data_IF_414954129448
#
_entry.id   IF_414954129448
#
_cell.length_a   1.000
_cell.length_b   1.000
_cell.length_c   1.000
_cell.angle_alpha   90.00
_cell.angle_beta   90.00
_cell.angle_gamma   90.00
#
_symmetry.space_group_name_H-M   'P 1'
#
loop_
_entity.id
_entity.type
_entity.pdbx_description
1 polymer ?
#
# COMPACT_ATOMS: atom_id res chain seq x y z
N UNK A 1 -11.04 20.42 -16.98
CA UNK A 1 -11.76 21.47 -16.36
C UNK A 1 -13.16 21.38 -16.77
N UNK A 2 -13.57 21.30 -17.84
CA UNK A 2 -15.13 21.42 -17.90
C UNK A 2 -16.04 20.46 -17.45
N UNK A 3 -14.99 19.43 -16.65
CA UNK A 3 -16.06 18.26 -15.90
C UNK A 3 -15.92 18.66 -14.29
N UNK A 4 -15.32 19.17 -13.61
CA UNK A 4 -14.94 19.87 -12.84
C UNK A 4 -16.33 20.81 -12.24
N UNK A 5 -15.92 22.03 -13.07
CA UNK A 5 -16.83 22.81 -12.91
C UNK A 5 -18.62 22.64 -13.03
N UNK A 6 -18.48 21.51 -13.91
CA UNK A 6 -20.29 20.90 -13.98
C UNK A 6 -20.47 19.98 -12.26
N UNK A 7 -19.51 19.48 -11.83
CA UNK A 7 -19.46 18.61 -10.68
C UNK A 7 -19.64 19.88 -9.49
N UNK A 8 -19.59 21.20 -9.51
CA UNK A 8 -19.58 22.15 -8.53
C UNK A 8 -21.21 22.78 -8.47
N UNK A 9 -21.90 22.47 -9.48
CA UNK A 9 -23.60 22.09 -9.57
C UNK A 9 -23.99 21.57 -8.29
N UNK A 10 -23.65 20.46 -7.62
CA UNK A 10 -23.52 19.41 -7.67
C UNK A 10 -23.20 19.19 -5.81
N UNK A 11 -21.96 19.38 -5.86
CA UNK A 11 -21.05 18.95 -4.88
C UNK A 11 -19.96 20.43 -4.35
N UNK A 12 -19.60 19.97 -3.12
CA UNK A 12 -18.93 20.86 -2.30
C UNK A 12 -17.35 20.72 -2.53
N UNK A 13 -17.13 19.32 -2.72
CA UNK A 13 -16.09 19.05 -2.58
C UNK A 13 -15.66 17.32 -2.90
N UNK A 14 -14.75 17.29 -3.84
CA UNK A 14 -14.30 16.29 -4.20
C UNK A 14 -12.91 15.20 -3.63
N UNK A 15 -12.95 13.67 -4.26
CA UNK A 15 -11.62 13.47 -3.22
C UNK A 15 -10.87 12.71 -4.86
N UNK A 16 -9.74 13.06 -5.01
CA UNK A 16 -8.76 12.65 -5.60
C UNK A 16 -8.04 11.30 -5.36
N UNK A 17 -8.70 10.20 -6.26
CA UNK A 17 -8.26 9.08 -5.51
C UNK A 17 -6.61 8.71 -6.27
N UNK A 18 -5.91 7.89 -5.78
CA UNK A 18 -4.26 8.09 -5.77
C UNK A 18 -3.72 9.01 -6.31
N UNK A 19 -3.69 9.87 -5.69
CA UNK A 19 -3.25 11.40 -5.76
C UNK A 19 -1.27 11.14 -5.91
N UNK A 20 -0.75 10.22 -5.41
CA UNK A 20 0.46 9.94 -5.47
C UNK A 20 0.30 9.67 -7.20
N UNK A 21 -0.36 9.32 -7.94
CA UNK A 21 0.07 8.85 -9.31
C UNK A 21 0.31 10.50 -9.63
N UNK A 22 -0.10 11.59 -9.10
CA UNK A 22 0.45 13.06 -9.89
C UNK A 22 2.05 13.07 -9.84
N UNK A 23 2.28 12.56 -8.76
CA UNK A 23 3.84 12.58 -9.06
C UNK A 23 4.83 11.56 -9.70
N UNK A 24 4.12 10.23 -9.40
CA UNK A 24 4.47 8.99 -10.02
C UNK A 24 3.64 8.30 -9.88
N UNK A 25 3.98 7.07 -10.83
CA UNK A 25 3.38 6.22 -11.01
C UNK A 25 4.37 4.54 -10.56
N UNK A 26 4.04 3.21 -10.20
CA UNK A 26 4.37 2.20 -10.32
C UNK A 26 4.24 1.36 -11.66
N UNK A 27 5.33 1.28 -12.16
CA UNK A 27 5.06 0.60 -13.45
C UNK A 27 5.64 -0.91 -13.24
N UNK A 28 4.82 -1.68 -13.57
CA UNK A 28 5.44 -3.13 -13.29
C UNK A 28 5.39 -3.86 -15.44
N UNK A 29 6.72 -4.33 -15.84
CA UNK A 29 6.94 -4.81 -17.06
C UNK A 29 6.12 -5.86 -17.56
N UNK A 30 5.31 -5.87 -18.40
CA UNK A 30 4.28 -6.94 -19.03
C UNK A 30 4.64 -8.32 -18.61
N UNK A 31 6.25 -8.97 -18.78
CA UNK A 31 6.59 -10.19 -18.31
C UNK A 31 6.63 -10.76 -17.08
N UNK A 32 6.71 -9.35 -16.27
CA UNK A 32 6.17 -10.20 -14.68
C UNK A 32 4.91 -9.94 -14.24
N UNK A 33 5.02 -11.01 -13.22
CA UNK A 33 3.36 -11.14 -12.41
C UNK A 33 3.39 -10.58 -11.33
N UNK A 34 4.70 -10.29 -10.08
CA UNK A 34 4.82 -9.55 -9.02
C UNK A 34 5.77 -8.01 -9.72
N UNK A 35 5.16 -7.60 -8.43
CA UNK A 35 5.45 -5.84 -8.93
C UNK A 35 7.05 -5.80 -7.99
N UNK A 36 7.58 -6.51 -7.75
CA UNK A 36 9.23 -6.32 -7.47
C UNK A 36 9.98 -5.92 -8.39
N UNK A 37 9.44 -6.05 -9.76
CA UNK A 37 11.03 -5.52 -11.00
C UNK A 37 9.90 -4.62 -11.48
N UNK A 38 9.31 -3.96 -11.12
CA UNK A 38 8.58 -2.29 -10.98
C UNK A 38 9.82 -1.48 -11.09
N UNK A 39 9.29 -0.32 -11.79
CA UNK A 39 9.99 0.75 -11.36
C UNK A 39 8.78 2.37 -11.32
N UNK A 40 9.63 3.41 -10.41
CA UNK A 40 8.69 4.29 -10.89
C UNK A 40 8.82 5.00 -11.92
N UNK A 41 7.71 5.88 -12.67
CA UNK A 41 7.47 6.74 -14.17
C UNK A 41 6.48 7.73 -13.42
N UNK A 42 7.21 8.91 -13.41
CA UNK A 42 8.83 9.35 -13.89
C UNK A 42 9.81 9.65 -13.25
N UNK A 43 11.17 9.04 -13.39
CA UNK A 43 11.91 8.90 -12.63
C UNK A 43 13.47 9.37 -13.27
N UNK A 44 14.23 9.38 -12.24
CA UNK A 44 15.42 9.93 -12.21
C UNK A 44 16.44 8.37 -12.12
N UNK A 45 16.78 8.17 -13.14
CA UNK A 45 17.44 6.36 -13.69
C UNK A 45 18.98 6.75 -13.36
N UNK A 46 19.86 5.46 -12.76
CA UNK A 46 21.25 6.22 -12.07
C UNK A 46 21.74 5.67 -13.62
N UNK A 47 22.82 6.09 -13.91
CA UNK A 47 24.52 5.76 -14.62
C UNK A 47 25.16 4.93 -14.32
N UNK A 48 25.62 4.45 -14.80
CA UNK A 48 26.46 3.27 -13.91
C UNK A 48 27.57 3.66 -13.25
N UNK A 49 28.07 4.89 -13.80
CA UNK A 49 29.07 6.09 -12.84
C UNK A 49 29.05 6.81 -11.76
N UNK A 50 27.44 6.72 -11.69
CA UNK A 50 26.68 7.49 -10.54
C UNK A 50 26.37 6.51 -9.53
N UNK A 51 26.38 4.82 -9.23
CA UNK A 51 26.51 3.62 -9.26
C UNK A 51 28.15 3.63 -8.25
N UNK A 52 28.80 3.66 -8.99
CA UNK A 52 30.28 3.67 -9.36
C UNK A 52 30.54 4.41 -8.02
N UNK A 53 30.26 5.65 -8.03
CA UNK A 53 30.59 6.99 -7.49
C UNK A 53 30.27 6.71 -5.73
N UNK A 54 29.16 5.87 -5.75
CA UNK A 54 28.68 5.08 -4.11
C UNK A 54 29.53 3.99 -3.65
N UNK A 55 30.57 3.81 -4.15
CA UNK A 55 31.42 2.55 -4.31
C UNK A 55 30.73 1.29 -4.35
N UNK A 56 30.03 0.93 -5.20
CA UNK A 56 29.47 -0.09 -5.71
C UNK A 56 30.37 -0.80 -6.39
N UNK A 57 31.46 -1.91 -7.27
CA UNK A 57 31.56 -2.10 -7.88
C UNK A 57 30.42 -2.69 -9.36
N UNK A 58 29.56 -1.98 -10.26
CA UNK A 58 29.11 -2.48 -11.16
C UNK A 58 29.41 -3.37 -12.44
N UNK A 59 28.86 -4.47 -12.04
CA UNK A 59 29.20 -5.43 -13.03
C UNK A 59 27.69 -5.47 -13.31
N UNK A 60 27.25 -4.86 -14.75
CA UNK A 60 26.03 -4.80 -15.57
C UNK A 60 25.04 -6.43 -15.25
N UNK A 61 26.26 -7.40 -15.97
CA UNK A 61 25.83 -8.48 -16.26
C UNK A 61 25.31 -9.53 -15.17
N UNK A 62 26.00 -9.17 -13.76
CA UNK A 62 25.74 -9.72 -12.61
C UNK A 62 24.57 -9.16 -11.83
N UNK A 63 24.73 -7.74 -11.62
CA UNK A 63 23.64 -7.06 -11.18
C UNK A 63 22.77 -7.22 -11.98
N UNK A 64 21.83 -7.29 -13.50
CA UNK A 64 20.85 -7.16 -13.98
C UNK A 64 20.39 -8.29 -14.39
N UNK A 65 20.90 -9.34 -13.93
CA UNK A 65 20.36 -10.52 -14.30
C UNK A 65 19.97 -11.56 -13.84
N UNK A 66 18.86 -12.30 -13.85
CA UNK A 66 19.22 -13.36 -12.71
C UNK A 66 19.57 -14.08 -12.01
N UNK A 67 20.61 -13.73 -10.38
CA UNK A 67 21.12 -14.54 -9.95
C UNK A 67 21.14 -16.20 -9.93
N UNK A 68 20.81 -17.01 -10.30
CA UNK A 68 20.64 -18.47 -9.50
C UNK A 68 22.02 -19.15 -9.54
N UNK A 69 22.26 -19.54 -7.78
CA UNK A 69 22.92 -19.74 -7.38
C UNK A 69 22.58 -21.84 -7.19
N UNK A 70 23.33 -22.14 -7.18
CA UNK A 70 22.66 -23.73 -6.57
C UNK A 70 22.54 -24.04 -5.26
N UNK A 71 23.12 -23.13 -4.21
CA UNK A 71 23.09 -23.07 -3.28
C UNK A 71 22.31 -22.80 -2.43
N UNK A 72 21.24 -21.89 -2.96
CA UNK A 72 20.16 -21.20 -2.28
C UNK A 72 18.68 -22.23 -2.83
N UNK A 73 18.94 -22.71 -4.00
CA UNK A 73 17.53 -23.66 -4.61
C UNK A 73 16.81 -24.61 -3.98
N UNK A 74 17.68 -25.19 -2.83
CA UNK A 74 16.69 -25.73 -1.98
C UNK A 74 16.06 -25.47 -0.81
N UNK A 75 16.08 -23.81 -0.87
CA UNK A 75 15.30 -22.53 0.47
C UNK A 75 13.78 -22.78 -0.36
N UNK A 76 13.97 -22.59 -1.49
CA UNK A 76 12.55 -22.15 -2.22
C UNK A 76 12.15 -23.71 -2.91
N UNK A 77 13.13 -24.50 -3.40
CA UNK A 77 11.82 -26.31 -4.17
C UNK A 77 12.36 -27.51 -2.78
N UNK A 78 12.66 -26.98 -1.91
CA UNK A 78 13.42 -28.47 -1.04
C UNK A 78 13.22 -30.00 -1.66
N UNK A 79 12.93 -30.70 -1.99
CA UNK A 79 12.91 -32.12 -2.16
C UNK A 79 12.77 -31.79 -3.84
N UNK A 80 11.83 -30.92 -4.42
CA UNK A 80 11.88 -30.72 -5.86
C UNK A 80 13.17 -29.95 -6.48
N UNK A 81 14.18 -29.77 -5.64
CA UNK A 81 14.85 -29.20 -6.45
C UNK A 81 16.19 -29.83 -7.90
N UNK A 82 15.85 -31.03 -7.67
CA UNK A 82 17.03 -31.46 -9.00
C UNK A 82 16.11 -31.40 -10.20
N UNK A 83 14.68 -32.08 -10.02
CA UNK A 83 13.65 -32.08 -10.88
C UNK A 83 13.01 -30.66 -11.25
N UNK A 84 13.04 -29.30 -10.65
CA UNK A 84 13.28 -28.47 -10.92
C UNK A 84 14.49 -27.74 -11.97
N UNK A 85 15.56 -28.30 -11.11
CA UNK A 85 16.94 -27.79 -12.17
C UNK A 85 16.74 -28.66 -13.23
N UNK A 86 16.29 -29.64 -13.26
CA UNK A 86 16.41 -30.13 -14.76
C UNK A 86 15.32 -30.09 -15.85
N UNK A 87 13.90 -29.73 -15.03
CA UNK A 87 13.38 -29.30 -16.14
C UNK A 87 13.23 -27.88 -16.44
N UNK A 88 13.57 -26.78 -15.67
CA UNK A 88 13.09 -25.55 -15.69
C UNK A 88 14.65 -24.67 -15.99
N UNK A 89 15.72 -24.92 -15.59
CA UNK A 89 17.13 -24.59 -15.49
C UNK A 89 17.65 -24.91 -16.66
N UNK A 90 19.08 -24.27 -17.30
CA UNK A 90 19.68 -24.91 -18.38
C UNK A 90 21.22 -24.28 -16.94
N UNK A 91 22.18 -25.07 -16.92
CA UNK A 91 23.36 -24.84 -16.40
C UNK A 91 24.23 -23.64 -17.26
N UNK A 92 24.54 -22.64 -16.85
CA UNK A 92 25.43 -21.19 -17.01
C UNK A 92 27.06 -21.23 -16.94
N UNK A 93 27.36 -22.43 -15.40
CA UNK A 93 28.78 -22.20 -15.43
C UNK A 93 28.39 -23.25 -14.46
N UNK A 94 29.65 -23.61 -13.50
CA UNK A 94 29.65 -25.00 -12.43
C UNK A 94 28.35 -24.47 -11.23
N UNK A 95 28.33 -23.76 -10.99
CA UNK A 95 27.28 -23.63 -9.82
C UNK A 95 26.02 -22.57 -10.48
N UNK A 96 26.17 -22.04 -11.44
CA UNK A 96 24.79 -20.97 -11.89
C UNK A 96 24.34 -21.53 -13.20
N UNK A 97 22.77 -20.85 -13.21
CA UNK A 97 21.71 -21.52 -13.71
C UNK A 97 21.05 -20.51 -14.16
N UNK A 98 20.37 -20.75 -15.65
CA UNK A 98 19.92 -19.86 -16.03
C UNK A 98 17.89 -20.25 -16.34
N UNK A 99 17.28 -19.78 -16.63
CA UNK A 99 15.70 -20.10 -16.77
C UNK A 99 16.06 -20.44 -18.30
N UNK A 100 15.32 -21.35 -18.85
CA UNK A 100 15.00 -22.02 -20.19
C UNK A 100 14.14 -21.06 -20.71
N UNK A 101 14.56 -20.66 -22.07
CA UNK A 101 13.79 -20.13 -23.05
C UNK A 101 11.91 -20.19 -22.58
N UNK A 102 11.49 -20.77 -22.53
CA UNK A 102 10.07 -21.08 -22.61
C UNK A 102 9.24 -21.30 -21.02
N UNK A 103 10.10 -21.00 -19.73
CA UNK A 103 9.92 -19.93 -18.57
C UNK A 103 10.64 -19.08 -18.02
N UNK A 104 11.58 -18.04 -19.44
CA UNK A 104 12.30 -17.02 -18.47
C UNK A 104 11.84 -15.72 -18.22
N UNK A 105 9.88 -16.09 -18.07
CA UNK A 105 9.41 -14.80 -17.43
C UNK A 105 8.24 -15.23 -17.10
N UNK A 106 7.91 -14.25 -15.90
CA UNK A 106 6.99 -14.81 -15.10
C UNK A 106 5.77 -15.04 -14.80
N UNK A 107 5.42 -14.34 -16.87
CA UNK A 107 4.21 -14.84 -17.31
C UNK A 107 4.30 -16.04 -18.14
N UNK A 108 5.11 -16.60 -18.50
CA UNK A 108 5.45 -18.02 -19.26
C UNK A 108 5.63 -18.72 -17.83
N UNK A 109 6.34 -18.54 -16.83
CA UNK A 109 5.80 -19.48 -15.66
C UNK A 109 4.42 -19.27 -14.97
N UNK A 110 3.50 -18.27 -15.09
CA UNK A 110 2.42 -18.17 -14.98
C UNK A 110 1.10 -19.23 -16.25
N UNK A 111 1.70 -19.19 -17.40
CA UNK A 111 0.90 -19.95 -18.03
C UNK A 111 1.05 -21.99 -18.21
N UNK A 112 2.41 -21.81 -18.15
CA UNK A 112 2.66 -23.07 -17.54
C UNK A 112 2.45 -23.98 -16.56
N UNK A 113 1.36 -22.97 -15.00
CA UNK A 113 1.37 -23.53 -14.12
C UNK A 113 -0.13 -22.91 -14.19
N UNK A 114 -1.39 -22.71 -14.92
CA UNK A 114 -2.35 -22.48 -15.45
C UNK A 114 -3.36 -23.42 -14.88
N UNK A 115 -3.92 -23.19 -13.93
CA UNK A 115 -5.18 -24.69 -13.40
C UNK A 115 -4.51 -25.37 -12.69
N UNK A 116 -3.36 -25.59 -12.19
CA UNK A 116 -2.77 -26.45 -11.14
C UNK A 116 -2.90 -25.90 -9.74
N UNK A 117 -3.47 -26.74 -8.70
CA UNK A 117 -3.77 -26.22 -7.42
C UNK A 117 -2.92 -26.97 -6.68
N UNK A 118 -2.40 -27.77 -6.75
CA UNK A 118 -1.39 -28.89 -5.85
C UNK A 118 -0.55 -27.97 -5.26
N UNK A 119 0.01 -28.56 -4.16
CA UNK A 119 0.68 -28.02 -2.90
C UNK A 119 2.37 -27.61 -4.01
N UNK A 120 2.74 -28.74 -4.58
CA UNK A 120 4.18 -28.72 -5.02
C UNK A 120 4.04 -28.42 -6.39
N UNK A 121 2.98 -27.92 -7.15
CA UNK A 121 2.96 -27.17 -8.45
C UNK A 121 2.83 -26.06 -7.81
N UNK A 122 2.08 -25.66 -6.84
CA UNK A 122 2.26 -23.89 -6.16
C UNK A 122 3.75 -23.49 -5.80
N UNK A 123 4.49 -24.94 -5.22
CA UNK A 123 5.62 -24.28 -4.34
C UNK A 123 6.62 -23.89 -5.75
N UNK A 124 6.68 -24.90 -7.03
CA UNK A 124 7.65 -24.57 -7.85
C UNK A 124 6.82 -23.66 -8.64
N UNK A 125 6.02 -22.58 -8.99
CA UNK A 125 5.66 -21.86 -9.30
C UNK A 125 5.75 -20.26 -8.45
N UNK A 126 5.88 -20.55 -7.29
CA UNK A 126 6.61 -19.39 -6.36
C UNK A 126 7.54 -19.39 -6.54
N UNK A 127 8.82 -20.87 -6.40
CA UNK A 127 10.23 -20.50 -6.55
C UNK A 127 10.20 -19.58 -7.79
N UNK A 128 9.92 -20.70 -9.10
CA UNK A 128 10.69 -19.94 -10.36
C UNK A 128 10.17 -18.15 -10.38
N UNK A 129 9.21 -17.65 -9.91
CA UNK A 129 8.80 -16.26 -9.63
C UNK A 129 10.06 -15.41 -8.70
N UNK A 130 10.32 -16.33 -7.87
CA UNK A 130 11.65 -15.81 -7.05
C UNK A 130 12.76 -15.68 -8.01
N UNK A 131 13.04 -16.70 -8.32
CA UNK A 131 14.64 -16.83 -9.10
C UNK A 131 14.51 -15.97 -10.24
N UNK A 132 13.58 -15.42 -10.68
CA UNK A 132 13.50 -14.60 -11.81
C UNK A 132 13.63 -13.23 -10.89
N UNK A 133 13.24 -13.10 -9.94
CA UNK A 133 13.36 -11.54 -9.33
C UNK A 133 14.89 -11.10 -8.66
N UNK A 134 15.51 -12.30 -8.73
CA UNK A 134 16.90 -12.37 -8.31
C UNK A 134 17.90 -11.42 -9.38
N UNK A 135 17.95 -10.06 -9.25
CA UNK A 135 18.48 -8.69 -9.86
C UNK A 135 18.89 -8.04 -8.30
N UNK A 136 19.91 -6.87 -8.56
CA UNK A 136 19.92 -5.83 -7.74
C UNK A 136 19.42 -4.56 -8.58
N UNK A 137 19.44 -4.51 -9.99
CA UNK A 137 19.15 -3.30 -10.89
C UNK A 137 18.28 -3.56 -11.68
N UNK A 138 17.47 -3.48 -12.49
CA UNK A 138 16.82 -3.15 -13.16
C UNK A 138 16.74 -2.12 -14.41
N UNK A 139 16.90 -2.60 -15.83
CA UNK A 139 17.40 -1.77 -16.51
C UNK A 139 16.00 -0.43 -17.18
N UNK A 140 16.23 0.74 -17.29
CA UNK A 140 15.34 1.56 -18.05
C UNK A 140 14.68 1.28 -18.85
N UNK A 141 13.97 1.15 -19.54
CA UNK A 141 13.25 1.07 -20.69
C UNK A 141 13.03 1.58 -21.84
N UNK A 142 13.26 3.37 -21.28
CA UNK A 142 13.36 4.17 -22.41
C UNK A 142 15.18 4.53 -22.53
N UNK A 143 16.19 4.71 -21.14
CA UNK A 143 17.33 4.66 -21.81
C UNK A 143 17.81 3.60 -20.95
N UNK A 144 17.99 2.41 -21.60
CA UNK A 144 18.78 1.62 -21.68
C UNK A 144 20.20 1.51 -21.30
N UNK A 145 20.97 2.77 -20.82
CA UNK A 145 22.37 2.58 -20.30
C UNK A 145 22.06 2.89 -19.28
N UNK A 146 21.03 3.20 -18.52
CA UNK A 146 20.49 3.46 -17.23
C UNK A 146 19.65 2.86 -16.19
N UNK A 147 19.89 2.64 -14.86
CA UNK A 147 19.39 1.77 -13.84
C UNK A 147 18.86 2.15 -13.23
N UNK A 148 17.95 1.18 -12.13
CA UNK A 148 17.00 1.22 -11.18
C UNK A 148 17.29 0.22 -9.67
N UNK A 149 17.44 0.78 -8.78
CA UNK A 149 17.73 -0.66 -8.09
C UNK A 149 16.02 -0.95 -7.83
N UNK A 150 16.25 -2.45 -7.49
CA UNK A 150 14.78 -3.12 -7.60
C UNK A 150 14.74 -3.18 -6.16
N UNK A 151 13.55 -2.91 -6.01
CA UNK A 151 12.80 -2.57 -4.91
C UNK A 151 12.48 -3.79 -3.77
N UNK A 152 12.82 -4.17 -2.91
CA UNK A 152 13.37 -4.66 -1.66
C UNK A 152 14.65 -5.59 -1.72
N UNK A 153 15.68 -5.25 -2.90
CA UNK A 153 16.73 -5.91 -3.06
C UNK A 153 17.59 -6.55 -2.14
N UNK A 154 17.54 -5.73 -0.70
CA UNK A 154 17.97 -6.16 0.45
C UNK A 154 18.00 -8.16 0.77
N UNK A 155 17.00 -8.09 0.39
CA UNK A 155 16.11 -9.27 0.19
C UNK A 155 16.36 -10.50 -0.37
N UNK A 156 17.43 -10.19 -1.27
CA UNK A 156 17.57 -11.57 -2.28
C UNK A 156 19.19 -12.09 -2.17
N UNK A 157 19.34 -12.98 -2.84
CA UNK A 157 19.88 -14.46 -2.35
C UNK A 157 21.46 -12.63 -3.08
N UNK A 158 21.04 -12.64 -4.32
CA UNK A 158 22.56 -11.45 -4.82
C UNK A 158 22.86 -10.68 -3.64
N UNK A 159 22.09 -9.91 -3.16
CA UNK A 159 22.72 -9.18 -1.92
C UNK A 159 23.12 -9.96 -0.80
N UNK A 160 22.75 -10.93 -0.51
CA UNK A 160 23.88 -11.39 0.64
C UNK A 160 25.30 -12.10 0.18
N UNK A 161 25.37 -12.38 -1.20
CA UNK A 161 26.43 -12.44 -1.46
C UNK A 161 27.53 -11.66 -1.93
N UNK A 162 27.23 -10.22 -1.67
CA UNK A 162 27.77 -8.81 -1.57
C UNK A 162 28.81 -8.57 -0.82
N UNK A 163 30.20 -8.50 -0.71
CA UNK A 163 31.08 -7.69 0.57
C UNK A 163 30.07 -7.20 1.24
N UNK A 164 30.57 -6.44 2.36
CA UNK A 164 29.90 -5.74 3.51
C UNK A 164 30.52 -4.36 2.71
N UNK A 165 31.32 -3.98 2.20
CA UNK A 165 31.30 -2.24 1.64
C UNK A 165 30.62 -2.95 0.44
N UNK A 166 30.01 -3.58 -0.18
CA UNK A 166 29.05 -3.65 -1.58
C UNK A 166 27.81 -3.62 -0.81
N UNK A 167 27.58 -4.27 -0.08
CA UNK A 167 26.15 -4.30 0.96
C UNK A 167 26.23 -2.56 1.54
N UNK A 168 26.64 -2.29 2.13
CA UNK A 168 26.69 -0.64 2.53
C UNK A 168 26.89 0.44 1.46
N UNK A 169 27.52 0.00 0.22
CA UNK A 169 27.22 1.45 -0.42
C UNK A 169 25.93 0.68 -1.19
N UNK A 170 25.41 -0.27 -1.68
CA UNK A 170 24.25 -0.46 -2.60
C UNK A 170 23.09 -0.16 -1.49
N UNK A 171 22.87 0.08 0.07
CA UNK A 171 21.59 0.72 0.83
C UNK A 171 21.95 2.05 0.75
N UNK A 172 23.33 2.86 0.46
CA UNK A 172 23.44 4.11 0.93
C UNK A 172 22.61 4.61 -0.60
N UNK A 173 23.28 3.90 -1.68
CA UNK A 173 22.21 4.73 -3.12
C UNK A 173 20.94 3.94 -3.18
N UNK A 174 20.54 2.89 -2.62
CA UNK A 174 19.07 2.27 -2.51
C UNK A 174 18.02 3.32 -1.67
N UNK A 175 18.80 3.80 -0.81
CA UNK A 175 18.06 4.72 0.10
C UNK A 175 17.97 6.10 -0.53
N UNK A 176 18.90 6.51 -0.85
CA UNK A 176 19.47 7.93 -1.61
C UNK A 176 17.92 7.87 -2.74
N UNK A 177 18.09 6.88 -3.78
CA UNK A 177 17.33 6.53 -4.68
C UNK A 177 15.39 6.45 -3.87
N UNK A 178 15.25 5.67 -3.51
CA UNK A 178 13.93 5.79 -2.87
C UNK A 178 13.50 6.60 -2.42
N UNK A 179 13.93 7.54 -1.89
CA UNK A 179 13.75 8.38 -0.40
C UNK A 179 13.76 9.96 -0.69
N UNK A 180 15.16 10.29 -1.36
CA UNK A 180 15.46 11.73 -1.90
C UNK A 180 15.52 11.90 -3.30
N UNK A 181 16.62 11.29 -4.29
CA UNK A 181 16.55 11.27 -5.52
C UNK A 181 15.47 12.31 -6.22
N UNK A 182 14.40 11.88 -5.73
CA UNK A 182 13.07 12.42 -6.64
C UNK A 182 12.62 13.51 -6.21
N UNK A 183 12.39 13.88 -5.34
CA UNK A 183 11.76 15.04 -4.43
C UNK A 183 11.17 15.85 -4.83
N UNK A 184 12.70 16.63 -5.86
CA UNK A 184 12.46 17.85 -6.20
C UNK A 184 11.88 17.87 -7.40
N UNK A 185 11.85 16.72 -8.14
CA UNK A 185 11.94 16.03 -9.63
C UNK A 185 9.69 16.38 -9.14
N UNK A 186 10.10 15.05 -8.79
CA UNK A 186 8.38 14.85 -8.37
C UNK A 186 7.22 15.79 -8.32
N UNK A 187 8.00 16.84 -6.87
CA UNK A 187 7.30 17.89 -6.59
C UNK A 187 7.11 18.72 -7.84
N UNK A 188 7.78 19.53 -8.17
CA UNK A 188 7.71 19.89 -9.92
C UNK A 188 6.12 19.31 -10.67
N UNK A 189 6.91 17.81 -11.10
CA UNK A 189 5.84 16.96 -11.59
C UNK A 189 4.43 17.39 -11.17
N UNK A 190 4.00 17.23 -9.83
CA UNK A 190 3.16 17.24 -9.10
C UNK A 190 2.46 19.03 -9.76
N UNK A 191 3.17 19.81 -8.81
CA UNK A 191 2.92 21.08 -9.11
C UNK A 191 2.14 21.19 -10.55
N UNK A 192 2.66 21.25 -11.37
CA UNK A 192 2.33 21.09 -13.22
C UNK A 192 1.24 20.44 -13.20
N UNK A 193 0.66 19.45 -13.09
CA UNK A 193 -0.17 18.92 -13.16
C UNK A 193 -1.75 19.01 -11.54
N UNK A 194 -0.96 19.54 -11.01
CA UNK A 194 -2.30 19.45 -9.65
C UNK A 194 -2.87 21.16 -9.98
N UNK A 195 -1.37 22.11 -10.19
CA UNK A 195 -2.40 23.72 -9.89
C UNK A 195 -3.40 23.86 -11.08
N UNK A 196 -3.46 23.34 -12.37
CA UNK A 196 -4.19 24.07 -13.08
C UNK A 196 -5.79 22.85 -13.28
N UNK A 197 -5.30 21.59 -12.34
CA UNK A 197 -7.13 20.86 -12.18
C UNK A 197 -7.62 21.55 -10.53
N UNK A 198 -6.60 21.97 -9.41
CA UNK A 198 -7.48 22.31 -7.96
C UNK A 198 -7.64 23.67 -8.58
N UNK A 199 -7.12 24.95 -9.20
CA UNK A 199 -7.72 26.25 -9.94
C UNK A 199 -8.70 26.01 -11.32
N UNK A 200 -9.24 25.17 -11.09
CA UNK A 200 -10.44 24.62 -12.01
C UNK A 200 -11.70 24.88 -11.42
N UNK A 201 -11.83 24.77 -10.35
CA UNK A 201 -13.38 24.38 -9.55
C UNK A 201 -12.59 24.94 -8.06
N UNK A 202 -13.97 25.40 -7.64
CA UNK A 202 -14.27 26.42 -6.05
C UNK A 202 -14.40 24.92 -4.81
N UNK A 203 -15.00 23.75 -5.28
CA UNK A 203 -15.05 22.74 -4.52
C UNK A 203 -13.99 22.12 -3.57
N UNK A 204 -13.91 21.76 -2.61
CA UNK A 204 -12.85 21.32 -1.55
C UNK A 204 -12.61 20.02 -2.36
N UNK A 205 -10.62 20.41 -2.15
CA UNK A 205 -10.00 18.94 -2.97
C UNK A 205 -9.66 18.19 -2.05
N UNK A 206 -10.07 16.79 -1.80
CA UNK A 206 -9.30 15.68 -0.89
C UNK A 206 -8.45 15.11 -1.74
N UNK A 207 -7.41 14.41 -1.36
CA UNK A 207 -6.24 13.40 -1.58
C UNK A 207 -6.57 12.43 -0.86
N UNK A 208 -6.53 11.28 -1.70
CA UNK A 208 -6.23 9.85 -1.36
C UNK A 208 -4.25 9.61 -1.16
N UNK A 209 -4.04 9.56 -0.06
CA UNK A 209 -2.54 9.83 -0.20
C UNK A 209 -1.37 8.75 0.99
N UNK A 210 -2.18 7.37 0.78
CA UNK A 210 -1.75 6.63 1.31
C UNK A 210 -0.78 5.35 0.24
N UNK A 211 -0.16 4.73 1.16
CA UNK A 211 1.25 3.60 0.98
C UNK A 211 2.39 4.74 1.47
N UNK A 212 3.14 4.35 0.36
CA UNK A 212 4.90 5.12 0.51
C UNK A 212 4.63 6.22 -0.36
N UNK A 213 4.77 7.11 0.97
CA UNK A 213 4.83 8.86 0.91
C UNK A 213 5.87 9.29 0.94
N UNK A 214 6.09 10.18 -0.92
CA UNK A 214 7.84 10.74 -0.90
C UNK A 214 7.66 11.81 0.13
N UNK A 215 8.17 12.61 0.58
CA UNK A 215 8.70 13.83 1.46
C UNK A 215 8.34 14.68 0.79
N UNK A 216 7.71 15.18 -0.51
CA UNK A 216 7.34 16.21 -1.59
C UNK A 216 6.00 16.02 -1.07
N UNK A 217 5.35 15.20 -1.11
CA UNK A 217 3.54 15.03 -0.89
C UNK A 217 3.24 16.06 -0.41
N UNK A 218 3.27 15.99 1.58
CA UNK A 218 3.21 17.38 2.27
C UNK A 218 2.96 18.63 1.57
N UNK A 219 4.06 18.85 1.48
CA UNK A 219 4.26 20.54 1.28
C UNK A 219 3.75 20.74 -0.14
N UNK A 220 3.62 19.72 -1.28
CA UNK A 220 2.47 19.87 -2.28
C UNK A 220 1.25 20.30 -2.05
N UNK A 221 0.33 19.26 -0.83
CA UNK A 221 -0.85 18.76 -0.77
C UNK A 221 -1.17 20.09 -0.09
N UNK A 222 -0.01 20.60 0.62
CA UNK A 222 -0.65 21.73 1.90
C UNK A 222 -0.33 23.16 0.89
N UNK A 223 0.47 23.24 0.45
CA UNK A 223 0.68 24.60 -0.63
C UNK A 223 -0.47 24.61 -1.55
N UNK A 224 -1.12 23.55 -2.15
CA UNK A 224 -2.36 23.30 -2.82
C UNK A 224 -3.58 23.57 -2.29
N UNK A 225 -3.49 23.72 -0.94
CA UNK A 225 -4.89 23.12 0.02
C UNK A 225 -5.71 22.11 -0.46
N UNK A 226 -4.99 21.15 -0.55
CA UNK A 226 -5.25 19.75 -0.81
C UNK A 226 -5.36 19.03 0.62
N UNK A 227 -6.92 18.08 0.81
CA UNK A 227 -6.83 17.61 2.20
C UNK A 227 -6.24 16.50 2.14
N UNK A 228 -4.96 15.76 2.97
CA UNK A 228 -5.14 14.58 3.46
C UNK A 228 -5.60 13.72 3.61
N UNK A 229 -5.84 12.19 3.43
CA UNK A 229 -6.84 11.24 4.38
C UNK A 229 -6.10 10.82 5.34
N UNK A 230 -6.40 10.83 6.56
CA UNK A 230 -5.99 10.32 7.88
C UNK A 230 -6.66 9.19 8.43
N UNK A 231 -5.78 7.78 8.17
CA UNK A 231 -6.62 6.82 9.13
C UNK A 231 -5.83 6.64 10.15
N UNK A 232 -6.32 6.02 11.42
CA UNK A 232 -5.71 5.93 12.66
C UNK A 232 -4.83 4.82 12.37
N UNK A 233 -5.15 3.59 11.65
CA UNK A 233 -4.45 2.39 11.77
C UNK A 233 -3.45 1.87 10.02
N UNK A 234 -3.51 3.39 9.47
CA UNK A 234 -2.93 3.12 8.40
C UNK A 234 -1.98 4.40 8.63
N UNK A 235 -0.99 4.20 9.61
CA UNK A 235 0.12 5.67 9.95
C UNK A 235 0.46 6.15 8.67
N UNK A 236 1.27 7.43 8.24
CA UNK A 236 1.73 7.54 7.16
C UNK A 236 3.26 7.85 7.81
N UNK A 237 3.46 7.60 9.09
CA UNK A 237 4.93 7.45 9.32
C UNK A 237 5.06 5.85 9.92
N UNK A 238 6.50 5.42 9.12
CA UNK A 238 6.73 3.59 9.31
C UNK A 238 6.67 3.20 10.91
N UNK A 239 7.19 4.27 11.35
CA UNK A 239 7.97 3.57 12.96
C UNK A 239 6.35 4.05 13.71
N UNK A 240 5.79 4.16 13.32
CA UNK A 240 4.36 4.22 14.01
C UNK A 240 3.45 2.94 13.57
N UNK A 241 2.83 2.22 14.75
CA UNK A 241 1.96 1.07 14.29
C UNK A 241 0.46 1.96 14.30
N UNK A 242 0.32 2.83 14.94
CA UNK A 242 -1.17 3.79 14.62
C UNK A 242 -0.80 5.15 14.60
N UNK A 243 -1.41 5.84 13.69
CA UNK A 243 -1.62 7.70 13.88
C UNK A 243 -2.01 8.11 15.54
N UNK A 244 -1.24 9.18 15.75
CA UNK A 244 -1.89 9.48 16.75
C UNK A 244 -2.81 10.82 16.06
N UNK A 245 -3.88 10.60 16.90
CA UNK A 245 -5.04 11.50 16.48
C UNK A 245 -4.81 12.73 16.97
N UNK A 246 -4.45 12.87 17.77
CA UNK A 246 -4.02 14.45 18.45
C UNK A 246 -2.89 15.16 18.04
N UNK A 247 -2.44 14.60 16.80
CA UNK A 247 -1.67 15.14 16.23
C UNK A 247 -1.78 15.29 14.84
N UNK A 248 -3.17 14.96 14.42
CA UNK A 248 -3.48 15.04 12.36
C UNK A 248 -3.54 16.41 12.34
N UNK A 249 -3.09 16.75 11.36
CA UNK A 249 -3.16 18.11 10.30
C UNK A 249 -4.73 18.46 10.14
N UNK A 250 -4.87 19.71 10.45
CA UNK A 250 -5.84 20.61 10.25
C UNK A 250 -6.79 20.13 9.02
N UNK A 251 -5.74 20.28 7.58
CA UNK A 251 -6.28 19.86 6.51
C UNK A 251 -6.21 19.01 6.07
N UNK A 252 -7.56 17.92 6.90
CA UNK A 252 -7.48 16.55 6.41
C UNK A 252 -8.91 16.40 6.75
N UNK A 253 -8.71 14.80 6.36
CA UNK A 253 -10.64 13.84 5.89
C UNK A 253 -9.79 12.71 7.24
N UNK A 254 -10.36 12.98 8.13
CA UNK A 254 -10.41 11.38 9.67
C UNK A 254 -11.43 10.84 9.13
N UNK A 255 -11.01 9.55 9.32
CA UNK A 255 -11.91 8.84 9.21
C UNK A 255 -11.88 7.43 10.15
N UNK A 256 -12.38 6.41 9.99
CA UNK A 256 -12.25 5.01 10.74
C UNK A 256 -11.65 3.75 10.22
N UNK A 257 -12.01 4.02 8.64
CA UNK A 257 -11.81 2.90 7.63
C UNK A 257 -12.52 3.45 6.05
N UNK A 258 -12.26 2.84 5.27
CA UNK A 258 -12.90 3.38 3.39
C UNK A 258 -13.25 2.13 3.50
N UNK A 259 -13.78 1.85 1.79
CA UNK A 259 -14.33 1.08 1.46
C UNK A 259 -13.25 -0.04 0.82
N UNK A 260 -12.23 0.22 0.75
CA UNK A 260 -11.35 -1.14 0.95
C UNK A 260 -10.52 -1.60 1.93
N UNK A 261 -10.99 -0.81 3.00
CA UNK A 261 -10.49 -1.64 4.37
C UNK A 261 -11.93 -2.27 4.80
N UNK A 262 -11.48 -3.39 6.11
CA UNK A 262 -12.29 -3.84 6.91
C UNK A 262 -12.84 -2.98 7.44
N UNK A 263 -14.42 -2.64 8.04
CA UNK A 263 -14.68 -1.97 8.89
C UNK A 263 -14.60 -2.02 10.18
N UNK A 264 -14.75 -1.54 11.17
CA UNK A 264 -14.00 -1.38 12.42
C UNK A 264 -14.10 -3.02 13.36
N UNK A 265 -15.14 -3.72 13.54
CA UNK A 265 -15.29 -4.81 13.71
C UNK A 265 -14.79 -5.85 13.39
N UNK A 266 -14.87 -6.16 12.08
CA UNK A 266 -14.26 -7.02 11.47
C UNK A 266 -12.70 -6.76 11.76
N UNK A 267 -12.24 -5.65 11.69
CA UNK A 267 -10.60 -4.95 11.72
C UNK A 267 -10.36 -5.65 13.00
N UNK A 268 -10.86 -5.58 13.94
CA UNK A 268 -11.15 -6.25 15.57
C UNK A 268 -10.29 -7.58 15.61
N UNK A 269 -11.06 -8.56 14.53
CA UNK A 269 -10.59 -9.91 14.50
C UNK A 269 -9.50 -9.91 13.75
N UNK A 270 -9.14 -9.32 12.95
CA UNK A 270 -8.12 -9.42 11.84
C UNK A 270 -6.50 -9.45 12.41
N UNK A 271 -5.68 -9.31 13.52
CA UNK A 271 -4.88 -9.51 14.60
C UNK A 271 -5.02 -9.27 15.34
N UNK A 272 -5.04 -10.28 16.61
CA UNK A 272 -5.25 -10.69 17.85
C UNK A 272 -4.25 -9.82 18.29
N UNK A 273 -2.82 -9.81 18.35
CA UNK A 273 -1.87 -9.27 18.98
C UNK A 273 -1.90 -7.73 18.53
N UNK A 274 -2.07 -7.34 17.35
CA UNK A 274 -2.17 -6.02 16.70
C UNK A 274 -3.55 -5.35 17.67
N UNK A 275 -4.17 -5.94 17.75
CA UNK A 275 -5.69 -5.37 18.58
C UNK A 275 -5.38 -5.03 20.23
N UNK A 276 -4.81 -6.44 20.59
CA UNK A 276 -4.20 -6.21 22.37
C UNK A 276 -3.49 -5.07 22.21
N UNK A 277 -2.29 -4.17 21.62
CA UNK A 277 -1.80 -3.39 21.48
C UNK A 277 -2.45 -1.69 21.37
N UNK A 278 -3.37 -2.23 20.40
CA UNK A 278 -4.43 -0.81 20.48
C UNK A 278 -5.12 -0.48 21.34
N UNK A 279 -5.61 -1.67 22.10
CA UNK A 279 -6.67 -1.94 23.56
C UNK A 279 -5.90 -1.56 24.71
N UNK A 280 -4.72 -1.36 24.74
CA UNK A 280 -4.12 -0.64 25.90
C UNK A 280 -3.14 -0.01 25.70
N UNK A 281 -2.38 0.48 24.60
CA UNK A 281 -1.71 1.61 24.39
C UNK A 281 -2.50 2.99 23.77
N UNK A 282 -3.91 2.75 22.85
CA UNK A 282 -4.14 3.50 22.35
C UNK A 282 -5.34 3.91 22.81
N UNK A 283 -6.11 2.74 23.28
CA UNK A 283 -7.47 3.18 23.94
C UNK A 283 -7.30 3.50 25.77
N UNK A 284 -6.03 2.77 26.19
CA UNK A 284 -5.77 3.28 27.52
C UNK A 284 -6.43 2.12 28.48
N UNK A 285 -6.90 0.45 27.54
CA UNK A 285 -7.15 -0.14 29.47
C UNK A 285 -6.64 -1.11 29.20
N UNK A 286 -6.60 -1.83 30.65
CA UNK A 286 -6.01 -2.65 31.20
C UNK A 286 -6.51 -4.11 30.80
N UNK A 287 -5.45 -4.88 31.07
CA UNK A 287 -5.71 -6.89 30.60
C UNK A 287 -5.97 -6.56 29.43
N UNK A 288 -6.53 -7.87 28.70
CA UNK A 288 -6.81 -8.51 27.59
C UNK A 288 -8.08 -7.81 26.76
N UNK A 289 -8.12 -7.61 25.40
CA UNK A 289 -8.92 -7.05 24.87
C UNK A 289 -10.05 -7.85 24.70
N UNK A 290 -11.46 -7.56 24.76
CA UNK A 290 -12.26 -8.35 24.07
C UNK A 290 -12.15 -8.84 22.79
N UNK A 291 -13.25 -10.41 22.65
CA UNK A 291 -13.13 -10.73 21.10
C UNK A 291 -13.64 -10.22 20.11
N UNK A 292 -14.81 -9.62 20.53
CA UNK A 292 -15.65 -8.57 19.78
C UNK A 292 -15.15 -7.27 19.86
N UNK A 293 -15.43 -6.46 19.26
CA UNK A 293 -15.39 -5.48 19.46
C UNK A 293 -16.83 -4.81 19.61
N UNK A 294 -17.21 -4.34 20.95
CA UNK A 294 -18.30 -3.92 21.39
C UNK A 294 -18.61 -2.84 21.41
N UNK A 295 -20.01 -2.16 21.54
CA UNK A 295 -20.46 -1.11 21.09
C UNK A 295 -20.28 0.25 21.87
N UNK A 296 -19.64 0.35 22.96
CA UNK A 296 -18.56 0.73 23.60
C UNK A 296 -17.99 1.16 23.17
N UNK A 297 -16.98 -0.05 23.07
CA UNK A 297 -15.29 0.76 21.93
C UNK A 297 -15.86 0.82 21.05
N UNK A 298 -16.62 1.02 20.01
CA UNK A 298 -16.81 1.42 18.94
C UNK A 298 -17.06 2.92 19.17
N UNK A 299 -17.78 3.27 19.97
CA UNK A 299 -18.42 4.48 20.44
C UNK A 299 -17.03 5.43 20.54
N UNK A 300 -15.96 4.69 22.17
CA UNK A 300 -14.95 5.58 21.96
C UNK A 300 -13.87 5.51 21.32
N UNK A 301 -14.11 4.68 19.94
CA UNK A 301 -13.13 5.01 18.73
C UNK A 301 -13.57 6.14 17.89
N UNK A 302 -15.04 6.13 17.69
CA UNK A 302 -15.14 7.09 16.64
C UNK A 302 -15.36 8.51 17.55
N UNK A 303 -15.38 8.56 19.05
CA UNK A 303 -15.59 9.60 19.89
C UNK A 303 -14.13 10.26 19.53
N UNK A 304 -13.02 9.21 20.11
CA UNK A 304 -11.67 9.83 19.20
C UNK A 304 -11.50 10.58 18.15
N UNK A 305 -12.26 9.77 16.75
CA UNK A 305 -12.19 10.22 15.25
C UNK A 305 -12.78 11.46 15.42
N UNK A 306 -13.63 12.04 16.05
CA UNK A 306 -14.61 13.01 16.20
C UNK A 306 -14.20 14.00 16.88
N UNK A 307 -12.86 13.93 18.16
CA UNK A 307 -12.75 14.77 19.05
C UNK A 307 -10.96 15.25 17.91
N UNK A 308 -10.48 15.10 16.41
CA UNK A 308 -9.38 15.19 16.31
C UNK A 308 -9.62 16.93 15.69
N UNK A 309 -8.21 17.39 15.44
CA UNK A 309 -8.33 18.56 14.61
C UNK A 309 -8.42 18.58 13.38
N UNK A 310 -8.71 17.21 12.37
CA UNK A 310 -8.93 17.25 11.43
C UNK A 310 -10.26 18.40 11.08
N UNK A 311 -10.18 18.69 9.68
CA UNK A 311 -11.23 19.54 9.19
C UNK A 311 -12.81 18.97 9.19
N UNK A 312 -12.55 17.72 8.34
CA UNK A 312 -13.64 16.72 8.75
C UNK A 312 -13.15 15.30 9.27
N UNK A 313 -14.76 15.01 9.81
CA UNK A 313 -14.48 13.56 10.11
C UNK A 313 -15.88 12.67 9.50
N UNK A 314 -15.33 12.17 8.41
CA UNK A 314 -16.45 11.00 7.73
C UNK A 314 -16.14 9.51 8.06
N UNK A 315 -17.59 8.88 8.95
CA UNK A 315 -16.81 7.55 9.84
C UNK A 315 -17.94 6.93 8.65
N UNK A 316 -17.91 5.65 8.40
CA UNK A 316 -18.57 4.64 7.61
C UNK A 316 -20.14 4.64 8.16
N UNK A 317 -21.41 4.39 7.63
CA UNK A 317 -22.19 4.15 7.93
C UNK A 317 -22.10 2.62 8.98
N UNK A 318 -21.51 1.72 8.48
CA UNK A 318 -21.35 0.60 9.25
C UNK A 318 -20.34 0.93 10.57
N UNK A 319 -19.55 2.07 10.72
CA UNK A 319 -18.72 1.93 12.10
C UNK A 319 -19.58 2.60 13.22
N UNK A 320 -20.62 3.66 12.90
CA UNK A 320 -21.85 3.83 13.37
C UNK A 320 -22.85 3.06 13.74
N UNK A 321 -23.15 2.03 12.82
CA UNK A 321 -24.03 1.02 13.41
C UNK A 321 -23.08 0.43 14.85
N UNK A 322 -21.99 0.01 14.22
CA UNK A 322 -21.08 -0.75 15.58
C UNK A 322 -21.49 0.02 16.72
N UNK A 323 -21.66 0.81 17.03
CA UNK A 323 -22.06 1.29 18.48
C UNK A 323 -23.54 0.88 19.24
N UNK A 324 -24.22 0.44 18.54
CA UNK A 324 -25.44 0.24 18.81
C UNK A 324 -25.78 -1.52 18.76
N UNK A 325 -25.59 -2.26 19.66
CA UNK A 325 -26.19 -3.68 19.42
C UNK A 325 -27.55 -3.56 19.10
N UNK A 326 -28.61 -3.14 19.19
CA UNK A 326 -30.09 -3.00 18.56
C UNK A 326 -29.64 -2.94 17.31
N UNK A 327 -28.74 -2.31 16.11
CA UNK A 327 -28.71 -1.69 15.03
C UNK A 327 -27.72 -2.74 14.45
N UNK A 328 -26.64 -2.93 15.00
CA UNK A 328 -25.35 -3.38 14.38
C UNK A 328 -25.88 -4.76 13.40
N UNK A 329 -25.17 -4.86 12.14
CA UNK A 329 -25.46 -6.17 11.70
C UNK A 329 -25.21 -7.46 12.11
N UNK A 330 -25.56 -8.49 12.51
CA UNK A 330 -25.56 -9.66 12.80
C UNK A 330 -24.07 -10.62 12.38
N UNK A 331 -23.88 -10.10 11.04
CA UNK A 331 -23.18 -10.80 10.03
C UNK A 331 -22.05 -9.62 9.76
N UNK A 332 -21.08 -9.76 11.02
CA UNK A 332 -19.84 -8.51 10.64
C UNK A 332 -19.08 -8.67 9.24
N UNK A 333 -18.90 -9.46 8.43
CA UNK A 333 -18.22 -10.16 7.56
C UNK A 333 -18.56 -9.20 6.12
N UNK A 334 -20.28 -9.65 6.34
CA UNK A 334 -21.11 -8.57 5.10
C UNK A 334 -21.38 -7.00 5.39
N UNK A 335 -20.53 -6.62 5.95
CA UNK A 335 -20.37 -5.47 6.19
C UNK A 335 -19.44 -4.55 5.42
N UNK A 336 -18.63 -5.55 5.14
CA UNK A 336 -17.75 -5.18 4.04
C UNK A 336 -17.67 -4.92 2.67
N UNK A 337 -16.94 -3.79 1.90
CA UNK A 337 -17.41 -3.02 0.87
C UNK A 337 -16.61 -4.07 -0.42
N UNK A 338 -15.41 -3.67 -0.16
CA UNK A 338 -14.42 -4.50 -1.39
C UNK A 338 -13.27 -5.29 -0.68
N UNK A 339 -13.12 -5.94 -0.95
CA UNK A 339 -11.98 -6.69 -1.11
C UNK A 339 -10.56 -6.80 -2.08
N UNK A 340 -10.29 -6.04 -1.87
CA UNK A 340 -8.76 -5.29 -3.20
C UNK A 340 -8.10 -6.25 -3.77
N UNK A 341 -7.43 -7.66 -2.73
CA UNK A 341 -6.68 -8.82 -3.35
C UNK A 341 -7.82 -9.84 -3.56
N UNK A 342 -9.03 -10.05 -4.10
CA UNK A 342 -9.91 -10.63 -4.41
C UNK A 342 -10.55 -10.08 -6.10
N UNK A 343 -9.75 -10.18 -7.00
CA UNK A 343 -10.33 -9.45 -8.47
C UNK A 343 -11.17 -10.39 -8.94
N UNK A 344 -12.17 -11.07 -8.07
CA UNK A 344 -13.86 -11.53 -8.15
C UNK A 344 -14.50 -11.05 -7.57
N UNK A 345 -14.17 -9.98 -6.45
CA UNK A 345 -15.18 -9.66 -5.15
C UNK A 345 -16.18 -8.64 -6.22
N UNK A 346 -17.18 -8.54 -5.79
CA UNK A 346 -18.11 -7.66 -6.22
C UNK A 346 -18.62 -6.37 -5.10
N UNK A 347 -18.97 -5.37 -6.00
CA UNK A 347 -19.21 -4.26 -4.68
C UNK A 347 -20.80 -4.48 -4.62
N UNK A 348 -21.12 -4.86 -3.62
CA UNK A 348 -22.54 -5.62 -3.32
C UNK A 348 -22.99 -4.70 -1.90
N UNK A 349 -22.56 -4.40 -1.21
CA UNK A 349 -22.71 -3.84 0.47
C UNK A 349 -23.97 -3.05 -0.02
N UNK A 350 -24.85 -3.58 0.77
CA UNK A 350 -26.33 -3.12 1.21
C UNK A 350 -26.65 -2.69 2.83
N UNK A 351 -26.93 -1.53 3.08
CA UNK A 351 -27.39 -1.31 4.33
C UNK A 351 -28.36 -2.19 4.87
N UNK A 352 -28.22 -2.98 6.01
CA UNK A 352 -29.19 -4.46 6.58
C UNK A 352 -30.58 -3.56 6.64
N UNK A 353 -30.93 -2.34 7.52
CA UNK A 353 -32.37 -1.50 7.73
C UNK A 353 -32.45 -0.73 6.36
N UNK A 354 -33.76 -0.57 6.77
CA UNK A 354 -34.29 0.47 5.54
C UNK A 354 -33.97 1.98 6.38
N UNK A 355 -34.43 3.01 5.28
CA UNK A 355 -33.79 4.29 5.76
C UNK A 355 -35.31 4.59 7.02
N UNK A 356 -36.03 4.60 7.44
CA UNK A 356 -37.35 4.39 7.74
C UNK A 356 -36.97 3.92 9.06
N UNK A 357 -36.46 3.11 9.12
CA UNK A 357 -35.96 2.47 10.40
C UNK A 357 -34.40 3.06 11.21
N UNK A 358 -33.84 3.90 10.40
CA UNK A 358 -32.33 4.43 10.83
C UNK A 358 -33.10 5.65 11.19
N UNK A 359 -34.15 6.28 10.72
CA UNK A 359 -35.06 7.42 11.59
C UNK A 359 -35.53 7.50 12.28
N UNK A 360 -36.14 6.11 12.70
CA UNK A 360 -36.84 5.97 14.07
C UNK A 360 -35.93 4.96 15.16
N UNK A 361 -34.47 5.36 14.80
CA UNK A 361 -33.55 4.38 15.27
C UNK A 361 -32.69 5.93 16.66
N UNK A 362 -34.25 5.98 17.61
CA UNK A 362 -33.28 7.49 18.58
C UNK A 362 -32.52 7.45 19.03
N UNK A 363 -32.25 6.02 19.93
CA UNK A 363 -31.00 5.26 20.87
C UNK A 363 -29.99 6.04 19.96
N UNK A 364 -29.21 5.22 18.83
CA UNK A 364 -28.49 5.55 17.97
C UNK A 364 -28.29 7.32 17.43
N UNK A 365 -29.30 7.86 16.94
CA UNK A 365 -29.19 8.89 16.12
C UNK A 365 -29.24 9.79 17.59
N UNK A 366 -29.14 9.44 18.70
CA UNK A 366 -29.33 10.67 19.93
C UNK A 366 -27.63 10.53 20.05
N UNK A 367 -27.05 9.16 20.12
CA UNK A 367 -25.81 8.71 20.37
C UNK A 367 -24.93 9.66 19.57
N UNK A 368 -24.93 9.67 18.25
CA UNK A 368 -24.72 10.22 17.06
C UNK A 368 -24.66 11.75 17.19
N UNK A 369 -25.37 12.58 17.84
CA UNK A 369 -25.83 13.91 17.69
C UNK A 369 -25.00 14.32 19.17
N UNK A 370 -25.19 13.51 20.36
CA UNK A 370 -24.21 13.77 21.48
C UNK A 370 -22.75 14.15 21.17
N UNK A 371 -22.76 12.66 20.72
CA UNK A 371 -21.03 12.88 20.38
C UNK A 371 -20.00 14.06 19.52
N UNK A 372 -21.43 14.43 18.43
CA UNK A 372 -20.80 15.56 17.55
C UNK A 372 -20.83 16.47 18.22
N UNK A 373 -21.49 16.68 18.93
CA UNK A 373 -21.97 18.10 19.92
C UNK A 373 -20.69 18.29 20.82
N UNK A 374 -20.52 17.05 21.09
CA UNK A 374 -19.12 17.05 22.61
C UNK A 374 -17.74 17.10 21.77
N UNK A 375 -17.77 16.60 20.31
CA UNK A 375 -16.21 17.27 20.08
C UNK A 375 -16.47 18.34 19.26
N UNK A 376 -17.30 19.59 19.21
CA UNK A 376 -17.39 21.08 18.83
C UNK A 376 -17.65 20.91 17.81
N UNK A 377 -17.73 19.84 16.61
CA UNK A 377 -18.15 19.82 15.21
C UNK A 377 -19.78 20.46 15.65
N UNK A 378 -20.28 20.55 14.32
CA UNK A 378 -21.62 21.00 13.86
C UNK A 378 -21.93 20.52 12.52
#
# INVERSE_FOLDING_TARGET
>A
KKRFRKLEDYFDSFRIDHILGFFRIWEVPSEYVQGLCGHFNPALPLTPNEIEQYGLDFNEARLTTPHINREFLPELFGDQTEEVIGAFLAQSSSRHFVLKPFCDTQRKVEALFAGKTDEASLRIKKGLFAIANEVLFLRDPREPDKFHPRISASQSYLYRELSASDQYAFDQLYWNFFYHRHNEFWKAQAFNRLTPLVGSTNMLVCGEDLGMIPESVPDVMNKLQIFSLEIERMPKTPQREFSDLYNLPYHSVCTTSTHDMTPLRSWWKEDRAKIQRYYNNVLGYAGDAPEECTADLATQIVSNHLATASMLAIIPIQDWFAMDDSIKRKDYEAERINVPSDSNHYWRYRMHITLEKLIEADCLNNKITELIRNSGRK
#
